data_IF_643264347698
#
_entry.id   IF_643264347698
#
_cell.length_a   1.000
_cell.length_b   1.000
_cell.length_c   1.000
_cell.angle_alpha   90.00
_cell.angle_beta   90.00
_cell.angle_gamma   90.00
#
_symmetry.space_group_name_H-M   'P 1'
#
loop_
_entity.id
_entity.type
_entity.pdbx_description
1 polymer ?
#
# COMPACT_ATOMS: atom_id res chain seq x y z
N UNK A 1 -1.68 -16.03 7.76
CA UNK A 1 -0.66 -15.40 7.26
C UNK A 1 -0.42 -15.35 5.33
N UNK A 2 -0.76 -14.45 5.18
CA UNK A 2 -0.45 -14.82 3.21
C UNK A 2 0.15 -13.80 2.99
N UNK A 3 1.46 -14.27 2.20
CA UNK A 3 2.69 -13.20 1.57
C UNK A 3 3.35 -13.79 0.70
N UNK A 4 2.76 -13.58 -0.48
CA UNK A 4 3.33 -13.90 -1.65
C UNK A 4 4.19 -12.88 -2.89
N UNK A 5 5.05 -13.10 -3.24
CA UNK A 5 5.87 -12.24 -4.23
C UNK A 5 4.78 -12.16 -5.69
N UNK A 6 4.61 -11.42 -5.87
CA UNK A 6 3.73 -11.13 -7.23
C UNK A 6 4.38 -10.25 -7.96
N UNK A 7 4.25 -10.06 -9.77
CA UNK A 7 4.11 -9.71 -10.85
C UNK A 7 3.04 -8.46 -11.55
N UNK A 8 2.72 -7.58 -11.37
CA UNK A 8 1.79 -6.70 -12.19
C UNK A 8 2.52 -6.57 -13.35
N UNK A 9 1.61 -7.22 -14.93
CA UNK A 9 1.56 -7.06 -16.18
C UNK A 9 0.93 -6.23 -16.39
N UNK A 10 1.23 -4.45 -16.32
CA UNK A 10 0.16 -3.37 -17.00
C UNK A 10 0.75 -2.08 -16.94
N UNK A 11 0.42 -1.34 -17.75
CA UNK A 11 1.18 -0.10 -18.25
C UNK A 11 1.43 0.58 -17.02
N UNK A 12 2.30 0.65 -15.79
CA UNK A 12 2.43 1.07 -15.09
C UNK A 12 2.77 2.82 -15.20
N UNK A 13 3.12 3.18 -16.32
CA UNK A 13 3.04 4.47 -16.85
C UNK A 13 1.89 5.47 -16.62
N UNK A 14 0.47 4.73 -16.58
CA UNK A 14 -0.30 5.37 -16.43
C UNK A 14 -0.64 5.90 -15.18
N UNK A 15 -0.22 5.13 -13.81
CA UNK A 15 -0.18 5.72 -12.61
C UNK A 15 1.02 6.96 -12.14
N UNK A 16 1.49 7.39 -13.10
CA UNK A 16 3.21 7.98 -12.95
C UNK A 16 2.32 9.58 -14.16
N UNK A 17 3.14 10.66 -13.37
CA UNK A 17 3.31 12.04 -14.30
C UNK A 17 1.94 12.51 -13.97
N UNK A 18 1.13 12.68 -13.03
CA UNK A 18 0.29 13.55 -12.59
C UNK A 18 0.17 13.84 -11.29
N UNK A 19 -0.58 15.55 -11.36
CA UNK A 19 -0.47 15.81 -10.07
C UNK A 19 -1.28 15.24 -8.55
N UNK A 20 -0.24 14.75 -7.85
CA UNK A 20 -1.02 13.90 -6.66
C UNK A 20 -2.04 15.03 -5.96
N UNK A 21 -2.96 14.78 -5.19
CA UNK A 21 -3.47 15.40 -4.02
C UNK A 21 -2.69 15.94 -3.22
N UNK A 22 -3.20 17.32 -2.40
CA UNK A 22 -2.90 17.18 -1.10
C UNK A 22 -2.48 16.85 -0.07
N UNK A 23 -1.06 16.66 0.65
CA UNK A 23 -0.46 15.89 1.60
C UNK A 23 -1.85 15.67 2.41
N UNK A 24 -1.92 14.16 2.94
CA UNK A 24 -2.20 13.76 4.03
C UNK A 24 -1.46 12.85 4.90
N UNK A 25 -1.33 12.31 6.36
CA UNK A 25 -0.31 11.52 7.07
C UNK A 25 -1.62 10.33 6.91
N UNK A 26 -0.73 9.06 6.30
CA UNK A 26 -1.01 7.88 6.70
C UNK A 26 -2.47 7.28 7.37
N UNK A 27 -2.36 7.98 8.61
CA UNK A 27 -3.30 7.68 10.05
C UNK A 27 -4.26 8.64 9.29
N UNK A 28 -4.22 9.60 8.75
CA UNK A 28 -5.88 10.69 8.56
C UNK A 28 -6.93 9.55 8.09
N UNK A 29 -6.26 8.37 7.24
CA UNK A 29 -7.33 7.54 6.64
C UNK A 29 -7.89 6.77 7.72
N UNK A 30 -7.41 6.00 8.86
CA UNK A 30 -7.83 5.36 10.01
C UNK A 30 -8.67 5.51 11.02
N UNK A 31 -9.65 4.22 10.69
CA UNK A 31 -10.68 4.65 12.01
C UNK A 31 -10.37 4.28 12.91
N UNK A 32 -11.01 4.16 14.19
CA UNK A 32 -10.89 4.14 15.59
C UNK A 32 -9.89 3.02 16.11
N UNK A 33 -10.34 2.18 15.23
CA UNK A 33 -10.55 0.94 15.85
C UNK A 33 -8.37 0.34 14.99
N UNK A 34 -7.90 1.04 14.24
CA UNK A 34 -6.70 0.99 13.66
C UNK A 34 -5.51 1.68 14.65
N UNK A 35 -6.49 2.67 15.29
CA UNK A 35 -5.43 3.43 15.90
C UNK A 35 -5.15 2.80 17.26
N UNK A 36 -6.45 2.23 18.00
CA UNK A 36 -6.31 1.52 19.11
C UNK A 36 -5.54 0.27 18.76
N UNK A 37 -5.10 -0.31 17.67
CA UNK A 37 -4.60 -1.65 17.67
C UNK A 37 -2.77 -0.63 17.51
N UNK A 38 -2.92 0.29 16.85
CA UNK A 38 -1.25 0.54 16.96
C UNK A 38 -0.80 1.15 18.49
N UNK A 39 -1.85 1.50 19.14
CA UNK A 39 -1.72 1.71 20.25
C UNK A 39 -1.11 0.20 21.17
N UNK A 40 -1.89 -0.80 21.22
CA UNK A 40 -1.56 -2.00 21.70
C UNK A 40 -0.14 -2.57 21.19
N UNK A 41 0.04 -2.65 19.98
CA UNK A 41 1.71 -2.58 19.30
C UNK A 41 2.78 -1.97 19.96
N UNK A 42 1.90 -0.95 20.53
CA UNK A 42 3.08 0.30 21.85
C UNK A 42 3.15 0.94 21.09
N UNK A 43 2.53 1.91 20.08
CA UNK A 43 2.04 2.94 19.89
C UNK A 43 3.14 3.59 18.98
N UNK A 44 3.19 4.78 18.92
CA UNK A 44 4.46 5.73 17.79
C UNK A 44 4.97 6.01 18.93
N UNK A 45 6.68 6.00 18.74
CA UNK A 45 7.72 6.40 19.74
C UNK A 45 6.88 7.72 19.81
N UNK A 46 7.25 8.17 21.21
CA UNK A 46 7.32 9.88 21.34
C UNK A 46 7.89 10.64 20.76
N UNK A 47 8.94 10.45 19.98
CA UNK A 47 10.03 11.29 19.39
C UNK A 47 9.40 10.87 17.30
N UNK A 48 8.20 10.13 17.36
CA UNK A 48 7.71 10.24 16.19
C UNK A 48 6.80 11.25 15.88
N UNK A 49 6.90 11.94 14.31
CA UNK A 49 6.29 13.26 14.31
C UNK A 49 5.15 12.97 12.79
N UNK A 50 4.04 13.10 13.17
CA UNK A 50 3.43 12.89 12.19
C UNK A 50 3.89 13.57 10.83
N UNK A 51 4.39 14.33 10.57
CA UNK A 51 5.15 14.85 9.44
C UNK A 51 5.84 13.70 8.88
N UNK A 52 6.23 12.52 9.37
CA UNK A 52 7.14 11.91 9.08
C UNK A 52 6.58 10.56 8.27
N UNK A 53 5.36 10.84 8.44
CA UNK A 53 4.00 9.53 7.80
C UNK A 53 3.17 10.33 6.57
N UNK A 54 3.70 12.19 6.65
CA UNK A 54 3.02 12.33 5.49
C UNK A 54 3.21 11.74 3.76
N UNK A 55 2.36 11.18 3.37
CA UNK A 55 1.72 10.90 2.00
C UNK A 55 1.29 11.57 1.17
N UNK A 56 0.67 11.15 0.05
CA UNK A 56 0.08 11.73 -1.55
C UNK A 56 -0.83 10.72 -1.94
N UNK A 57 -1.90 10.53 -1.91
CA UNK A 57 -2.91 9.16 -2.51
C UNK A 57 -4.02 9.33 -2.81
N UNK A 58 -4.25 8.74 -4.17
CA UNK A 58 -4.70 9.20 -5.27
C UNK A 58 -5.69 8.02 -5.28
N UNK A 59 -6.81 7.89 -5.43
CA UNK A 59 -7.52 6.76 -5.85
C UNK A 59 -8.47 6.80 -6.98
N UNK A 60 -8.48 5.94 -7.74
CA UNK A 60 -8.36 5.78 -9.17
C UNK A 60 -9.72 4.64 -9.07
N UNK A 61 -10.48 5.12 -10.37
CA UNK A 61 -12.05 4.16 -10.54
C UNK A 61 -11.79 3.46 -12.10
N UNK A 62 -12.83 2.68 -12.02
CA UNK A 62 -12.41 1.86 -13.07
C UNK A 62 -12.72 2.68 -14.61
N UNK A 63 -13.75 3.87 -14.08
CA UNK A 63 -13.26 4.57 -15.72
C UNK A 63 -12.12 4.90 -16.11
N UNK A 64 -11.33 5.42 -15.03
CA UNK A 64 -9.69 5.26 -15.51
C UNK A 64 -8.72 4.21 -15.55
N UNK A 65 -9.05 3.05 -15.13
CA UNK A 65 -8.04 2.39 -15.69
C UNK A 65 -8.93 0.45 -15.54
N UNK A 66 -8.57 -0.32 -16.24
CA UNK A 66 -9.04 -1.59 -16.00
C UNK A 66 -8.45 -2.49 -15.01
N UNK A 67 -9.78 -2.41 -14.01
CA UNK A 67 -9.54 -2.80 -12.87
C UNK A 67 -9.64 -4.84 -13.57
N UNK A 68 -10.50 -5.14 -14.22
CA UNK A 68 -10.25 -6.61 -14.28
C UNK A 68 -9.08 -7.26 -15.07
N UNK A 69 -8.53 -6.41 -16.05
CA UNK A 69 -7.08 -6.74 -16.55
C UNK A 69 -5.56 -6.79 -15.39
N UNK A 70 -5.91 -5.77 -14.26
CA UNK A 70 -4.99 -5.61 -13.33
C UNK A 70 -5.14 -6.99 -12.43
N UNK A 71 -6.54 -7.25 -12.01
CA UNK A 71 -6.87 -8.21 -11.30
C UNK A 71 -6.44 -10.03 -12.28
N UNK A 72 -6.62 -9.90 -13.39
CA UNK A 72 -6.53 -10.85 -14.12
C UNK A 72 -5.02 -10.64 -14.11
N UNK A 73 -4.07 -10.05 -14.33
CA UNK A 73 -2.56 -10.10 -13.77
C UNK A 73 -1.91 -10.47 -12.72
N UNK A 74 -3.05 -10.24 -11.33
CA UNK A 74 -2.66 -10.84 -10.15
C UNK A 74 -3.39 -11.39 -9.70
N UNK A 75 -4.13 -12.19 -10.62
CA UNK A 75 -5.05 -13.47 -9.98
C UNK A 75 -6.14 -12.62 -8.93
N UNK A 76 -6.64 -11.61 -8.98
CA UNK A 76 -7.29 -10.91 -7.40
C UNK A 76 -8.99 -10.83 -8.70
N UNK A 77 -10.09 -10.45 -7.85
CA UNK A 77 -10.92 -9.37 -7.74
C UNK A 77 -11.01 -8.04 -7.35
N UNK A 78 -10.07 -6.81 -8.29
CA UNK A 78 -9.84 -5.54 -7.93
C UNK A 78 -11.53 -4.65 -7.74
N UNK A 79 -11.40 -4.29 -6.09
CA UNK A 79 -11.96 -3.75 -5.56
C UNK A 79 -11.87 -2.26 -5.67
N UNK A 80 -10.18 -1.80 -4.86
CA UNK A 80 -9.91 -0.39 -4.62
C UNK A 80 -9.05 -0.32 -5.54
N UNK A 81 -8.70 0.54 -6.32
CA UNK A 81 -6.93 0.80 -6.77
C UNK A 81 -6.48 2.18 -6.05
N UNK A 82 -5.27 2.26 -5.69
CA UNK A 82 -4.92 3.61 -5.23
C UNK A 82 -3.78 4.14 -5.16
N UNK A 83 -2.71 4.61 -5.98
CA UNK A 83 -1.41 4.85 -5.80
C UNK A 83 -0.97 5.81 -5.11
N UNK A 84 0.33 5.65 -3.91
CA UNK A 84 0.63 6.30 -3.09
C UNK A 84 2.08 6.85 -3.49
N UNK A 85 2.63 8.23 -3.05
CA UNK A 85 3.65 9.00 -3.38
C UNK A 85 4.08 9.44 -2.05
N UNK A 86 5.22 8.70 -1.70
CA UNK A 86 5.79 8.99 -0.48
C UNK A 86 7.57 9.61 -0.40
N UNK A 87 6.93 10.88 -0.30
CA UNK A 87 8.60 11.57 -0.45
C UNK A 87 9.72 11.63 0.03
N UNK A 88 10.50 12.27 0.40
CA UNK A 88 11.85 11.72 1.17
C UNK A 88 11.48 12.02 2.47
N UNK A 89 12.10 11.49 3.45
CA UNK A 89 11.82 11.58 4.74
C UNK A 89 10.60 10.65 5.43
N UNK A 90 9.44 10.39 4.80
CA UNK A 90 8.39 10.29 4.88
C UNK A 90 8.27 8.10 5.34
N UNK A 91 7.68 7.91 5.96
CA UNK A 91 7.63 6.48 6.55
C UNK A 91 5.67 6.19 6.87
N UNK A 92 5.20 4.98 6.73
CA UNK A 92 4.54 4.24 6.74
C UNK A 92 4.64 3.62 7.78
N UNK A 93 4.29 3.68 9.19
CA UNK A 93 4.89 3.26 9.82
C UNK A 93 4.34 1.74 10.50
N UNK A 94 5.08 0.46 11.32
CA UNK A 94 4.10 -0.55 11.20
C UNK A 94 2.81 -0.81 11.48
N UNK A 95 2.25 -1.49 10.70
CA UNK A 95 0.85 -1.85 10.77
C UNK A 95 0.31 -2.78 10.05
N UNK A 96 -1.16 -2.95 10.42
CA UNK A 96 -2.16 -4.17 9.88
C UNK A 96 -2.77 -3.36 8.64
N UNK A 97 -3.23 -3.84 7.48
CA UNK A 97 -4.29 -3.86 6.84
C UNK A 97 -6.15 -4.40 7.24
N UNK A 98 -6.55 -3.49 8.14
CA UNK A 98 -8.10 -3.91 8.52
C UNK A 98 -9.01 -4.30 7.93
N UNK A 99 -9.02 -3.83 6.15
CA UNK A 99 -9.90 -3.73 5.32
C UNK A 99 -11.22 -3.57 5.32
N UNK A 100 -11.67 -2.77 6.76
CA UNK A 100 -12.85 -2.48 7.10
C UNK A 100 -13.99 -2.38 6.41
N UNK A 101 -13.63 -1.43 5.03
CA UNK A 101 -14.52 -0.60 4.15
C UNK A 101 -14.86 -2.08 3.40
N UNK A 102 -14.37 -2.89 2.82
CA UNK A 102 -14.09 -3.78 1.98
C UNK A 102 -15.26 -4.90 2.74
N UNK A 103 -14.61 -5.60 4.07
CA UNK A 103 -15.25 -6.37 5.19
C UNK A 103 -16.61 -6.48 5.45
N UNK A 104 -17.17 -4.63 5.18
CA UNK A 104 -18.41 -4.10 5.30
C UNK A 104 -19.22 -4.35 4.65
N UNK A 105 -18.74 -4.07 2.98
CA UNK A 105 -18.91 -4.01 2.09
C UNK A 105 -19.60 -5.16 1.62
N UNK A 106 -18.48 -6.03 1.68
CA UNK A 106 -18.76 -7.60 1.22
C UNK A 106 -18.63 -8.81 2.46
N UNK A 107 -19.86 -8.66 3.87
CA UNK A 107 -19.61 -9.39 4.75
C UNK A 107 -19.01 -11.35 4.48
N UNK A 108 -19.95 -11.77 3.48
CA UNK A 108 -19.92 -13.06 3.08
C UNK A 108 -18.88 -13.25 1.87
N UNK A 109 -17.96 -12.40 2.10
CA UNK A 109 -16.54 -13.18 0.82
C UNK A 109 -15.52 -13.42 1.64
N UNK A 110 -14.57 -14.41 1.13
CA UNK A 110 -13.07 -14.66 1.90
C UNK A 110 -12.70 -13.13 2.43
N UNK A 111 -11.37 -13.41 3.30
CA UNK A 111 -10.74 -11.95 3.83
C UNK A 111 -10.34 -11.67 2.60
N UNK A 112 -10.35 -10.13 3.04
CA UNK A 112 -9.68 -9.61 1.29
C UNK A 112 -7.96 -9.50 1.93
N UNK A 113 -7.72 -9.23 0.60
CA UNK A 113 -6.17 -9.06 0.60
C UNK A 113 -5.98 -7.72 -0.28
N UNK A 114 -4.79 -7.31 -0.15
CA UNK A 114 -4.40 -6.41 -0.91
C UNK A 114 -2.30 -6.71 -1.78
N UNK A 115 -2.56 -6.16 -2.72
CA UNK A 115 -1.11 -6.24 -3.95
C UNK A 115 -0.37 -4.64 -3.41
N UNK A 116 0.49 -5.25 -2.95
CA UNK A 116 1.59 -3.87 -2.63
C UNK A 116 2.41 -3.77 -3.95
N UNK A 117 2.57 -2.99 -5.29
CA UNK A 117 2.97 -3.11 -6.22
C UNK A 117 3.87 -1.88 -6.36
N UNK A 118 4.88 -2.00 -7.13
CA UNK A 118 6.26 -0.89 -7.12
C UNK A 118 5.86 -0.32 -8.47
N UNK A 119 5.77 1.03 -8.77
CA UNK A 119 5.40 1.93 -9.72
C UNK A 119 7.23 2.08 -10.70
N UNK A 120 8.39 2.24 -10.03
CA UNK A 120 9.28 2.70 -10.40
C UNK A 120 10.33 1.44 -10.23
N UNK A 121 11.20 1.54 -11.03
CA UNK A 121 12.59 0.71 -10.58
C UNK A 121 13.10 1.45 -8.50
N UNK A 122 13.28 0.12 -7.97
CA UNK A 122 14.12 0.50 -7.11
C UNK A 122 15.15 1.75 -6.85
N UNK A 123 15.04 2.90 -5.90
CA UNK A 123 16.11 3.62 -5.56
C UNK A 123 16.48 3.32 -4.32
N UNK A 124 17.64 3.96 -4.05
CA UNK A 124 18.69 4.23 -3.17
C UNK A 124 17.83 4.86 -1.77
N UNK A 125 17.44 3.89 -0.70
CA UNK A 125 16.87 4.19 0.30
C UNK A 125 15.14 3.91 0.44
N UNK A 126 14.78 3.30 -0.32
CA UNK A 126 13.45 3.00 -0.53
C UNK A 126 13.71 1.74 -0.04
N UNK A 127 12.45 0.98 0.82
CA UNK A 127 12.28 -0.14 0.91
C UNK A 127 10.86 -0.40 1.75
N UNK A 128 10.23 -1.86 1.74
CA UNK A 128 9.01 -2.11 2.57
C UNK A 128 9.60 -2.93 3.30
N UNK A 129 9.44 -3.74 4.76
CA UNK A 129 9.71 -4.18 5.64
C UNK A 129 8.15 -5.22 5.42
N UNK A 130 8.35 -6.66 5.53
CA UNK A 130 6.92 -7.41 5.78
C UNK A 130 7.62 -8.18 6.51
N UNK A 131 6.63 -8.19 8.06
CA UNK A 131 7.51 -8.89 9.33
C UNK A 131 8.66 -8.64 9.26
N UNK A 132 9.69 -9.94 8.89
CA UNK A 132 10.79 -10.43 9.07
C UNK A 132 11.50 -9.87 8.02
N UNK A 133 11.37 -10.43 6.91
CA UNK A 133 11.58 -10.04 5.58
C UNK A 133 11.69 -8.22 5.15
N UNK A 134 12.53 -8.13 4.04
CA UNK A 134 12.70 -6.60 3.85
C UNK A 134 13.03 -7.19 2.22
N UNK A 135 11.99 -6.17 1.79
CA UNK A 135 11.91 -5.87 0.15
C UNK A 135 12.66 -4.45 0.11
N UNK A 136 13.42 -5.40 -1.11
CA UNK A 136 14.22 -3.80 -1.92
C UNK A 136 14.81 -4.35 -3.06
N UNK A 137 15.58 -3.69 -3.97
CA UNK A 137 16.11 -3.59 -5.23
C UNK A 137 15.10 -4.23 -6.00
N UNK A 138 13.56 -3.88 -6.06
CA UNK A 138 12.65 -4.24 -7.16
C UNK A 138 12.69 -4.16 -8.67
N UNK A 139 12.32 -4.25 -9.37
CA UNK A 139 12.16 -3.69 -10.48
C UNK A 139 10.40 -3.04 -10.72
N UNK A 140 10.48 -2.28 -11.58
CA UNK A 140 8.86 -1.65 -11.86
C UNK A 140 7.74 -2.83 -12.14
N UNK A 141 6.93 -2.65 -11.36
CA UNK A 141 5.82 -4.05 -11.26
C UNK A 141 5.80 -5.48 -10.62
N UNK A 142 7.05 -5.46 -9.53
CA UNK A 142 7.35 -6.47 -8.84
C UNK A 142 6.37 -5.73 -7.82
N UNK A 143 5.96 -6.95 -6.63
CA UNK A 143 5.21 -6.25 -5.58
C UNK A 143 5.13 -7.93 -4.72
N UNK A 144 4.03 -7.59 -3.58
CA UNK A 144 3.76 -8.70 -3.20
C UNK A 144 1.78 -8.42 -2.50
N UNK A 145 1.27 -9.70 -2.49
CA UNK A 145 0.14 -9.83 -2.13
C UNK A 145 -0.16 -10.25 -0.54
N UNK A 146 -0.37 -9.28 0.34
CA UNK A 146 -0.66 -9.64 1.48
C UNK A 146 -1.75 -9.56 2.14
N UNK A 147 -2.16 -10.14 3.33
CA UNK A 147 -3.62 -10.37 4.00
C UNK A 147 -3.49 -9.29 5.28
N UNK A 148 -4.64 -8.97 6.17
CA UNK A 148 -4.64 -8.38 7.04
C UNK A 148 -3.49 -9.03 8.02
N UNK A 149 -3.20 -10.24 8.65
CA UNK A 149 -2.41 -10.73 9.53
C UNK A 149 -0.92 -10.55 9.27
N UNK A 150 -0.20 -9.83 8.06
CA UNK A 150 0.42 -9.51 8.15
C UNK A 150 1.20 -7.86 8.12
N UNK A 151 1.46 -7.81 9.38
CA UNK A 151 2.60 -6.67 9.86
C UNK A 151 3.55 -6.28 8.69
N UNK A 152 3.67 -5.11 8.16
CA UNK A 152 4.47 -3.92 7.56
C UNK A 152 4.49 -2.60 7.59
N UNK A 153 5.97 -1.87 6.91
CA UNK A 153 6.22 -0.96 7.28
C UNK A 153 6.83 -0.30 5.29
N UNK A 154 6.28 0.84 5.06
CA UNK A 154 7.14 1.73 3.97
C UNK A 154 7.88 2.17 4.42
N UNK A 155 8.93 2.96 3.54
CA UNK A 155 9.59 3.68 4.11
C UNK A 155 10.35 3.88 2.92
N UNK A 156 10.52 6.03 2.80
CA UNK A 156 11.40 5.99 1.71
C UNK A 156 12.75 7.39 2.82
N UNK A 157 14.09 6.34 3.31
CA UNK A 157 14.87 7.04 4.03
C UNK A 157 16.17 7.84 2.45
N UNK A 158 15.61 7.53 1.22
CA UNK A 158 16.21 7.94 -0.05
C UNK A 158 16.21 9.87 -0.03
N UNK A 159 16.58 9.83 -1.62
CA UNK A 159 16.58 11.35 -1.91
C UNK A 159 15.74 11.54 -2.60
N UNK A 160 14.87 10.77 -3.39
CA UNK A 160 14.09 10.77 -4.71
C UNK A 160 12.66 9.78 -3.84
N UNK A 161 11.18 10.69 -4.94
CA UNK A 161 9.87 10.20 -4.26
C UNK A 161 9.79 8.97 -4.93
N UNK A 162 9.49 7.91 -3.77
CA UNK A 162 8.96 6.53 -3.85
C UNK A 162 7.17 6.80 -4.52
N UNK A 163 6.82 5.70 -5.26
CA UNK A 163 5.74 5.56 -5.72
C UNK A 163 5.24 3.88 -5.77
N UNK A 164 4.14 3.78 -4.94
CA UNK A 164 3.36 2.27 -4.76
C UNK A 164 1.63 2.80 -5.22
N UNK A 165 1.70 1.47 -6.04
CA UNK A 165 0.37 1.21 -6.02
C UNK A 165 -0.59 -0.11 -5.24
N UNK A 166 -1.13 0.09 -4.40
CA UNK A 166 -2.10 -0.42 -3.49
C UNK A 166 -3.27 -1.58 -4.29
N UNK A 167 -3.89 -2.32 -4.72
CA UNK A 167 -4.73 -3.05 -5.18
C UNK A 167 -5.28 -3.88 -4.37
N UNK A 168 -6.72 -3.64 -3.48
CA UNK A 168 -7.23 -4.44 -2.38
C UNK A 168 -8.66 -4.97 -3.58
N UNK A 169 -8.76 -5.95 -2.76
CA UNK A 169 -10.07 -6.99 -3.00
C UNK A 169 -10.06 -8.26 -2.79
N UNK A 170 -9.90 -9.46 -3.24
CA UNK A 170 -10.39 -10.86 -3.42
C UNK A 170 -9.69 -11.69 -3.92
N UNK A 171 -8.81 -12.83 -3.90
CA UNK A 171 -8.22 -14.11 -4.49
C UNK A 171 -9.20 -15.07 -5.25
N UNK A 172 -9.07 -14.98 -6.67
CA UNK A 172 -9.87 -15.73 -7.61
C UNK A 172 -9.95 -17.00 -7.50
#
# INVERSE_FOLDING_TARGET
MYCEPTKLDYDLSTFLGFEYPEPCTCIQHQVREDKDLHEEMGGFPKTYKWENTIIRQKWWTEEEHDFEAIGNSLGMEVVTLSSILQPPGSTVPWHHDQFFLLKKKFPDRPQPVRALMMLEDWKLGHFIQLDDDVFHHWKAGDGYIIDEELRHLGTNAGMQDKYTLQVSGFLK
#
